data_IF_566313466546
#
_entry.id   IF_566313466546
#
_cell.length_a   1.000
_cell.length_b   1.000
_cell.length_c   1.000
_cell.angle_alpha   90.00
_cell.angle_beta   90.00
_cell.angle_gamma   90.00
#
_symmetry.space_group_name_H-M   'P 1'
#
loop_
_entity.id
_entity.type
_entity.pdbx_description
1 polymer ?
#
# COMPACT_ATOMS: atom_id res chain seq x y z
N UNK A 1 19.27 15.47 0.44
CA UNK A 1 18.78 14.16 -0.91
C UNK A 1 18.22 13.15 -0.33
N UNK A 2 17.03 13.13 0.40
CA UNK A 2 16.22 11.84 0.66
C UNK A 2 15.32 11.32 0.14
N UNK A 3 15.63 10.57 -1.08
CA UNK A 3 14.20 10.62 -2.27
C UNK A 3 14.32 9.05 -2.01
N UNK A 4 13.11 8.71 -1.00
CA UNK A 4 12.91 6.78 -1.07
C UNK A 4 12.17 6.89 -0.02
N UNK A 5 10.48 6.58 -0.62
CA UNK A 5 9.54 6.02 0.22
C UNK A 5 9.47 4.49 0.29
N UNK A 6 9.88 3.46 -0.60
CA UNK A 6 10.50 2.13 -0.75
C UNK A 6 12.08 2.46 0.52
N UNK A 7 12.75 2.39 -0.31
CA UNK A 7 14.33 2.61 0.33
C UNK A 7 14.59 1.35 0.55
N UNK A 8 16.03 0.86 0.48
CA UNK A 8 16.39 -0.47 -0.13
C UNK A 8 15.97 -1.66 1.59
N UNK A 9 15.82 -0.84 2.51
CA UNK A 9 15.10 -1.22 3.51
C UNK A 9 13.92 -1.76 3.67
N UNK A 10 13.02 -1.02 2.64
CA UNK A 10 11.83 -1.06 3.30
C UNK A 10 10.82 -2.77 3.25
N UNK A 11 11.75 -3.51 2.32
CA UNK A 11 10.76 -4.86 1.93
C UNK A 11 11.33 -5.47 3.02
N UNK A 12 12.29 -5.21 3.78
CA UNK A 12 13.02 -6.52 4.32
C UNK A 12 12.12 -5.88 6.21
N UNK A 13 12.05 -4.52 6.16
CA UNK A 13 11.37 -3.79 7.48
C UNK A 13 9.69 -4.13 7.69
N UNK A 14 9.17 -4.12 6.24
CA UNK A 14 7.92 -4.34 5.92
C UNK A 14 7.60 -6.12 6.39
N UNK A 15 8.13 -6.92 6.01
CA UNK A 15 8.31 -7.90 6.38
C UNK A 15 8.52 -8.72 7.81
N UNK A 16 9.09 -8.02 8.23
CA UNK A 16 9.74 -8.06 9.08
C UNK A 16 8.42 -7.90 10.31
N UNK A 17 8.44 -6.40 10.31
CA UNK A 17 6.72 -6.29 11.14
C UNK A 17 5.38 -7.05 10.23
N UNK A 18 5.28 -7.17 8.89
CA UNK A 18 4.18 -8.08 8.88
C UNK A 18 4.35 -9.17 9.79
N UNK A 19 5.79 -10.16 9.62
CA UNK A 19 6.10 -11.39 10.29
C UNK A 19 5.66 -11.44 11.49
N UNK A 20 5.38 -10.44 12.30
CA UNK A 20 5.33 -10.15 13.92
C UNK A 20 4.05 -10.13 13.62
N UNK A 21 2.92 -9.45 13.31
CA UNK A 21 1.24 -9.64 13.73
C UNK A 21 0.69 -10.69 12.89
N UNK A 22 1.52 -11.40 12.07
CA UNK A 22 1.15 -12.93 10.99
C UNK A 22 -0.17 -13.24 11.76
N UNK A 23 -0.17 -13.75 13.09
CA UNK A 23 -0.86 -14.30 13.65
C UNK A 23 -1.98 -13.43 13.86
N UNK A 24 -1.95 -12.49 14.57
CA UNK A 24 -3.15 -11.56 14.97
C UNK A 24 -3.97 -11.09 13.80
N UNK A 25 -3.29 -11.18 12.18
CA UNK A 25 -3.80 -10.34 11.36
C UNK A 25 -4.60 -11.52 11.13
N UNK A 26 -4.70 -13.25 10.76
CA UNK A 26 -5.01 -13.91 10.72
C UNK A 26 -6.55 -13.72 11.33
N UNK A 27 -5.86 -14.21 12.78
CA UNK A 27 -6.88 -13.91 13.62
C UNK A 27 -8.64 -12.84 13.41
N UNK A 28 -7.72 -11.58 13.08
CA UNK A 28 -8.68 -10.84 12.65
C UNK A 28 -9.78 -11.29 11.29
N UNK A 29 -9.06 -11.64 10.14
CA UNK A 29 -9.81 -11.63 8.93
C UNK A 29 -11.09 -12.37 9.14
N UNK A 30 -12.12 -11.31 8.56
CA UNK A 30 -13.72 -12.01 8.63
C UNK A 30 -14.25 -11.52 7.30
N UNK A 31 -13.55 -11.56 6.08
CA UNK A 31 -14.61 -11.01 4.73
C UNK A 31 -13.71 -12.17 3.56
N UNK A 32 -14.45 -12.27 3.06
CA UNK A 32 -15.97 -12.55 3.03
C UNK A 32 -16.68 -14.24 3.36
N UNK A 33 -14.86 -14.62 3.27
CA UNK A 33 -15.03 -15.66 4.18
C UNK A 33 -13.73 -15.82 5.12
N UNK A 34 -14.49 -16.27 6.52
CA UNK A 34 -13.16 -16.26 6.97
C UNK A 34 -12.01 -17.68 6.65
N UNK A 35 -11.07 -17.48 6.02
CA UNK A 35 -9.92 -18.24 5.75
C UNK A 35 -8.87 -18.21 6.61
N UNK A 36 -8.94 -17.33 7.43
CA UNK A 36 -7.52 -17.15 8.59
C UNK A 36 -6.51 -16.82 8.40
N UNK A 37 -6.20 -16.38 6.96
CA UNK A 37 -4.99 -16.26 6.38
C UNK A 37 -4.82 -14.72 5.54
N UNK A 38 -5.11 -13.73 6.23
CA UNK A 38 -5.07 -12.52 5.49
C UNK A 38 -3.24 -12.08 5.96
N UNK A 39 -2.83 -12.29 7.08
CA UNK A 39 -1.52 -12.29 7.77
C UNK A 39 -0.68 -13.22 6.38
N UNK A 40 -1.23 -14.54 6.64
CA UNK A 40 -0.22 -15.57 5.87
C UNK A 40 0.00 -15.06 4.40
N UNK A 41 -0.92 -14.72 3.75
CA UNK A 41 -0.98 -14.14 2.45
C UNK A 41 -0.09 -13.06 1.99
N UNK A 42 -0.61 -12.04 3.57
CA UNK A 42 0.92 -10.46 3.03
C UNK A 42 2.23 -10.68 3.59
N UNK A 43 2.12 -11.95 4.61
CA UNK A 43 3.68 -12.32 4.96
C UNK A 43 4.36 -13.00 3.34
N UNK A 44 3.72 -13.52 3.02
CA UNK A 44 4.00 -14.81 1.52
C UNK A 44 4.36 -13.35 0.74
N UNK A 45 3.48 -12.67 0.50
CA UNK A 45 3.43 -11.83 -1.13
C UNK A 45 4.93 -11.09 -0.54
N UNK A 46 5.32 -10.34 0.49
CA UNK A 46 6.64 -9.61 1.18
C UNK A 46 7.65 -10.71 1.66
N UNK A 47 7.56 -11.90 1.80
CA UNK A 47 9.41 -12.54 1.57
C UNK A 47 9.16 -12.54 0.05
N UNK A 48 8.72 -12.87 -0.89
CA UNK A 48 9.08 -13.05 -2.09
C UNK A 48 9.28 -11.81 -2.97
N UNK A 49 9.04 -10.68 -2.39
CA UNK A 49 9.34 -9.24 -2.66
C UNK A 49 10.39 -9.02 -2.39
N UNK A 50 10.93 -9.57 -0.93
CA UNK A 50 12.28 -8.95 -0.39
C UNK A 50 13.22 -10.13 -1.05
N UNK A 51 12.59 -10.92 -1.05
CA UNK A 51 14.04 -12.05 -1.59
C UNK A 51 14.43 -11.89 -3.31
N UNK A 52 13.63 -11.15 -3.81
CA UNK A 52 13.58 -10.86 -5.52
C UNK A 52 14.49 -9.49 -5.48
N UNK A 53 13.83 -8.42 -4.39
CA UNK A 53 14.23 -7.36 -4.67
C UNK A 53 15.76 -7.36 -4.04
N UNK A 54 16.62 -8.00 -3.01
CA UNK A 54 17.55 -8.70 -2.65
C UNK A 54 18.52 -9.34 -3.52
N UNK A 55 17.75 -10.27 -4.08
CA UNK A 55 18.73 -10.77 -5.48
C UNK A 55 18.82 -9.64 -6.65
N UNK A 56 18.37 -8.59 -7.24
CA UNK A 56 18.34 -7.66 -7.96
C UNK A 56 19.55 -6.73 -7.38
N UNK A 57 18.93 -6.40 -6.16
CA UNK A 57 20.24 -5.47 -5.68
C UNK A 57 21.92 -6.18 -5.56
N UNK A 58 22.13 -7.43 -5.58
CA UNK A 58 22.80 -8.12 -5.26
C UNK A 58 23.78 -8.33 -6.79
N UNK A 59 22.97 -8.58 -8.31
CA UNK A 59 23.11 -8.49 -9.53
C UNK A 59 23.60 -7.25 -9.49
N UNK A 60 22.82 -5.90 -8.97
CA UNK A 60 23.65 -4.38 -9.13
C UNK A 60 24.37 -4.53 -8.49
N UNK A 61 25.37 -4.64 -7.47
CA UNK A 61 26.90 -4.49 -6.67
C UNK A 61 27.35 -5.53 -7.51
N UNK A 62 27.25 -6.76 -7.88
CA UNK A 62 28.33 -7.58 -8.79
C UNK A 62 28.48 -7.37 -10.10
N UNK A 63 28.02 -6.15 -10.97
CA UNK A 63 28.08 -6.45 -12.30
C UNK A 63 29.31 -5.39 -12.36
N UNK A 64 30.06 -5.81 -13.35
CA UNK A 64 32.09 -5.19 -13.55
C UNK A 64 31.73 -3.65 -13.89
N UNK A 65 32.72 -3.24 -12.87
CA UNK A 65 32.90 -1.59 -13.01
C UNK A 65 33.49 -1.75 -14.90
N UNK A 66 33.72 -3.17 -15.26
CA UNK A 66 34.09 -2.85 -17.19
C UNK A 66 33.12 -2.85 -18.62
N UNK A 67 31.79 -3.07 -17.72
CA UNK A 67 30.53 -3.43 -17.93
C UNK A 67 30.03 -2.15 -17.98
N UNK A 68 30.54 -1.28 -17.19
CA UNK A 68 29.79 0.14 -17.05
C UNK A 68 30.58 0.97 -18.17
N UNK A 69 29.83 1.55 -19.37
CA UNK A 69 29.94 2.34 -20.26
C UNK A 69 30.08 3.86 -19.34
N UNK A 70 29.54 4.40 -18.83
CA UNK A 70 29.66 5.68 -17.59
C UNK A 70 30.05 5.38 -16.28
N UNK A 71 30.29 6.35 -15.53
CA UNK A 71 30.33 6.21 -13.71
C UNK A 71 28.82 6.17 -13.54
N UNK A 72 27.86 6.22 -13.65
CA UNK A 72 26.26 6.26 -13.46
C UNK A 72 25.95 7.46 -12.02
N UNK A 73 25.75 8.61 -12.66
CA UNK A 73 25.51 9.40 -11.73
C UNK A 73 24.39 8.97 -11.04
N UNK A 74 24.23 9.80 -9.58
CA UNK A 74 22.98 9.44 -8.75
C UNK A 74 21.67 8.76 -9.56
N UNK A 75 21.22 10.16 -10.43
CA UNK A 75 19.80 9.39 -10.86
C UNK A 75 19.68 8.38 -12.19
N UNK A 76 20.88 7.67 -12.54
CA UNK A 76 20.84 7.00 -13.03
C UNK A 76 20.75 5.44 -11.98
N UNK A 77 21.40 5.60 -10.59
CA UNK A 77 21.09 4.51 -9.96
C UNK A 77 19.44 4.16 -9.19
N UNK A 78 19.08 5.55 -9.80
CA UNK A 78 17.79 5.75 -8.74
C UNK A 78 16.73 4.71 -9.73
N UNK A 79 17.10 4.97 -11.22
CA UNK A 79 16.40 4.44 -12.21
C UNK A 79 16.17 3.10 -12.14
N UNK A 80 17.75 2.89 -11.87
CA UNK A 80 18.20 1.26 -11.97
C UNK A 80 17.59 0.41 -10.94
N UNK A 81 17.40 1.36 -9.69
CA UNK A 81 16.46 0.60 -8.47
C UNK A 81 15.38 0.63 -8.50
N UNK A 82 14.43 1.70 -9.32
CA UNK A 82 13.17 1.36 -10.00
C UNK A 82 12.89 0.42 -10.22
N UNK A 83 13.35 -0.07 -11.51
CA UNK A 83 13.34 -1.15 -12.27
C UNK A 83 13.35 -2.67 -11.20
N UNK A 84 14.61 -2.73 -10.05
CA UNK A 84 14.61 -3.75 -9.06
C UNK A 84 13.74 -4.06 -8.88
N UNK A 85 12.70 -2.42 -8.00
CA UNK A 85 11.35 -2.83 -7.36
C UNK A 85 10.42 -3.37 -8.40
N UNK A 86 10.12 -3.00 -9.20
CA UNK A 86 9.54 -3.20 -10.47
C UNK A 86 9.25 -4.66 -10.74
N UNK A 87 10.65 -5.35 -11.10
CA UNK A 87 10.70 -7.12 -11.43
C UNK A 87 10.01 -7.60 -10.33
N UNK A 88 11.17 -7.33 -8.70
CA UNK A 88 10.45 -8.14 -7.64
C UNK A 88 8.83 -8.08 -7.28
N UNK A 89 8.18 -6.49 -7.80
CA UNK A 89 6.81 -6.35 -7.47
C UNK A 89 6.00 -7.19 -8.15
N UNK A 90 6.71 -7.60 -9.76
CA UNK A 90 6.18 -8.37 -10.65
C UNK A 90 6.25 -9.77 -10.13
N UNK A 91 7.37 -10.18 -9.59
CA UNK A 91 7.75 -11.80 -9.64
C UNK A 91 6.76 -12.03 -8.12
N UNK A 92 6.36 -11.13 -7.39
CA UNK A 92 5.88 -11.11 -5.57
C UNK A 92 4.44 -11.21 -6.51
N UNK A 93 3.82 -10.54 -7.52
CA UNK A 93 2.61 -10.70 -8.00
C UNK A 93 1.86 -11.96 -8.52
N UNK A 94 2.70 -12.78 -8.96
CA UNK A 94 2.94 -13.94 -9.45
C UNK A 94 2.57 -15.03 -8.55
N UNK A 95 3.36 -14.75 -7.71
CA UNK A 95 3.16 -15.44 -6.54
C UNK A 95 2.10 -14.95 -5.30
N UNK A 96 1.59 -13.85 -5.15
CA UNK A 96 0.61 -13.67 -4.43
C UNK A 96 -0.35 -14.18 -4.34
N UNK A 97 -0.97 -14.79 -2.86
CA UNK A 97 -2.33 -15.14 -2.62
C UNK A 97 -3.34 -14.48 -2.10
N UNK A 98 -4.66 -14.82 -2.19
CA UNK A 98 -5.74 -13.75 -1.81
C UNK A 98 -5.51 -12.71 -2.31
N UNK A 99 -6.84 -11.86 -1.95
CA UNK A 99 -7.20 -9.89 -2.22
C UNK A 99 -6.00 -9.49 -1.79
N UNK A 100 -5.45 -9.67 -0.39
CA UNK A 100 -4.60 -8.31 0.24
C UNK A 100 -3.11 -8.80 -0.24
N UNK A 101 -2.76 -9.62 -0.73
CA UNK A 101 -1.01 -9.72 -1.20
C UNK A 101 -1.60 -9.59 -2.78
N UNK A 102 -2.70 -9.69 -3.66
CA UNK A 102 -2.78 -9.50 -5.17
C UNK A 102 -2.93 -7.85 -4.48
N UNK A 103 -3.44 -6.90 -4.44
CA UNK A 103 -4.08 -5.74 -4.09
C UNK A 103 -2.61 -4.70 -3.29
N UNK A 104 -1.83 -5.43 -2.81
CA UNK A 104 -0.50 -4.78 -2.18
C UNK A 104 0.28 -4.62 -3.26
N UNK A 105 0.56 -5.41 -3.99
CA UNK A 105 1.26 -5.88 -5.37
C UNK A 105 1.11 -4.93 -6.40
N UNK A 106 -0.70 -5.03 -6.47
CA UNK A 106 -0.85 -4.01 -7.62
C UNK A 106 -0.76 -2.52 -7.16
N UNK A 107 -0.98 -2.21 -5.92
CA UNK A 107 -0.55 -0.64 -5.66
C UNK A 107 0.81 -0.68 -5.54
N UNK A 108 1.48 -1.19 -5.07
CA UNK A 108 3.32 -1.35 -5.38
C UNK A 108 3.64 -1.02 -6.59
N UNK A 109 3.19 -1.92 -7.49
CA UNK A 109 4.04 -2.07 -9.05
C UNK A 109 3.50 -0.63 -9.46
N UNK A 110 1.90 -0.07 -9.60
CA UNK A 110 1.94 1.16 -10.01
C UNK A 110 2.55 2.26 -9.41
N UNK A 111 2.65 2.27 -7.50
CA UNK A 111 3.62 3.06 -6.95
C UNK A 111 5.07 3.44 -6.99
N UNK A 112 5.56 2.12 -7.56
CA UNK A 112 7.01 2.56 -8.05
C UNK A 112 6.99 2.81 -9.36
N UNK A 113 6.52 2.33 -10.21
CA UNK A 113 6.46 2.94 -11.79
C UNK A 113 5.97 4.52 -11.60
N UNK A 114 4.62 5.15 -11.58
CA UNK A 114 4.67 6.57 -11.43
C UNK A 114 5.43 7.08 -10.28
N UNK A 115 6.33 6.76 -9.42
CA UNK A 115 7.22 7.84 -8.20
C UNK A 115 8.20 7.67 -9.77
N UNK A 116 9.23 6.86 -10.34
CA UNK A 116 10.02 6.62 -10.87
C UNK A 116 9.96 6.66 -12.86
N UNK A 117 8.82 7.27 -12.75
CA UNK A 117 8.06 7.61 -14.28
C UNK A 117 8.61 6.01 -15.01
N UNK A 118 8.77 4.83 -14.45
CA UNK A 118 8.78 3.46 -15.46
C UNK A 118 7.47 3.60 -16.37
N UNK A 119 7.72 2.80 -17.64
CA UNK A 119 6.63 2.58 -18.19
C UNK A 119 4.94 1.55 -17.52
N UNK A 120 4.07 2.29 -18.21
CA UNK A 120 2.88 1.67 -17.65
C UNK A 120 2.72 1.85 -16.31
N UNK A 121 2.65 2.96 -16.02
CA UNK A 121 2.21 3.77 -15.00
C UNK A 121 0.84 4.06 -15.89
N UNK A 122 -0.11 4.12 -14.68
CA UNK A 122 -1.35 4.66 -14.72
C UNK A 122 -1.79 6.08 -15.82
N UNK A 123 -0.57 7.10 -15.19
CA UNK A 123 -0.92 8.43 -15.92
C UNK A 123 -0.11 8.11 -17.36
N UNK A 124 0.48 7.71 -18.10
CA UNK A 124 0.97 7.31 -19.31
C UNK A 124 -0.33 6.52 -20.15
N UNK A 125 -0.91 5.56 -19.59
CA UNK A 125 -1.71 4.59 -19.94
C UNK A 125 -3.22 5.78 -20.53
N UNK A 126 -3.54 6.43 -19.46
CA UNK A 126 -4.77 7.29 -19.73
C UNK A 126 -4.72 8.64 -20.37
N UNK A 127 -2.81 9.16 -20.19
CA UNK A 127 -2.78 10.24 -21.11
C UNK A 127 -3.52 11.34 -20.24
N UNK A 128 -3.94 12.41 -20.85
CA UNK A 128 -4.45 13.52 -19.72
C UNK A 128 -5.55 13.35 -19.16
N UNK A 129 -6.36 12.39 -19.69
CA UNK A 129 -7.76 11.64 -18.59
C UNK A 129 -7.41 11.49 -17.20
N UNK A 130 -5.75 11.02 -17.19
CA UNK A 130 -5.55 10.57 -15.62
C UNK A 130 -5.77 11.65 -14.83
N UNK A 131 -5.61 12.92 -15.04
CA UNK A 131 -5.85 14.26 -14.10
C UNK A 131 -7.34 14.45 -13.73
N UNK A 132 -8.32 14.34 -14.89
CA UNK A 132 -9.70 13.62 -13.89
C UNK A 132 -10.27 12.63 -13.19
N UNK A 133 -9.18 12.20 -12.92
CA UNK A 133 -9.41 10.81 -11.80
C UNK A 133 -9.34 11.69 -10.49
N UNK A 134 -10.30 11.05 -9.71
CA UNK A 134 -10.87 11.59 -8.72
C UNK A 134 -9.47 12.28 -7.17
N UNK A 135 -9.04 11.42 -7.29
CA UNK A 135 -7.56 11.32 -6.40
C UNK A 135 -6.69 12.32 -6.75
N UNK A 136 -6.36 12.19 -8.34
CA UNK A 136 -5.27 12.87 -8.83
C UNK A 136 -6.15 14.76 -9.37
N UNK A 137 -7.07 14.50 -9.46
CA UNK A 137 -8.05 16.05 -9.30
C UNK A 137 -8.30 16.45 -7.83
N UNK A 138 -8.22 15.87 -6.59
CA UNK A 138 -7.85 16.25 -5.16
C UNK A 138 -6.70 16.74 -5.15
N UNK A 139 -5.43 16.05 -5.74
CA UNK A 139 -4.22 16.10 -5.50
C UNK A 139 -4.08 17.46 -6.22
N UNK A 140 -4.52 18.32 -7.56
CA UNK A 140 -4.02 19.24 -8.24
C UNK A 140 -4.86 20.40 -7.41
N UNK A 141 -5.91 20.16 -6.52
CA UNK A 141 -6.07 21.02 -5.57
C UNK A 141 -5.46 21.54 -4.66
N UNK A 142 -5.01 20.35 -3.81
CA UNK A 142 -3.91 20.12 -2.61
C UNK A 142 -2.55 21.07 -3.02
N UNK A 143 -2.64 20.95 -4.55
CA UNK A 143 -1.36 21.47 -4.82
C UNK A 143 -1.33 23.30 -4.59
N UNK A 144 -2.63 23.57 -5.51
CA UNK A 144 -2.99 24.82 -5.57
C UNK A 144 -3.05 25.32 -4.33
N UNK A 145 -3.87 24.42 -3.07
CA UNK A 145 -4.18 25.22 -1.89
C UNK A 145 -2.49 25.53 -0.93
N UNK A 146 -1.65 24.15 -1.11
CA UNK A 146 -0.45 24.88 -0.69
C UNK A 146 0.65 25.56 -0.82
N UNK A 147 0.61 25.66 -2.51
CA UNK A 147 1.51 27.45 -2.93
C UNK A 147 0.82 28.34 -2.89
N UNK A 148 -0.68 28.52 -2.80
CA UNK A 148 -1.23 29.88 -2.01
C UNK A 148 -1.10 29.98 -0.63
N UNK A 149 -1.27 29.07 0.22
CA UNK A 149 -0.59 29.53 1.31
C UNK A 149 0.70 29.89 2.33
N UNK A 150 2.14 29.21 1.30
CA UNK A 150 3.16 29.55 0.77
C UNK A 150 3.28 30.80 0.84
N UNK A 151 2.65 31.31 -0.84
CA UNK A 151 2.89 32.72 -0.94
C UNK A 151 2.32 33.87 0.03
N UNK A 152 1.12 33.23 0.62
CA UNK A 152 0.84 34.11 1.86
C UNK A 152 1.34 34.09 3.15
N UNK A 153 2.55 32.98 2.90
CA UNK A 153 3.25 33.35 4.50
C UNK A 153 4.67 34.41 4.04
N UNK A 154 4.74 33.53 2.86
CA UNK A 154 6.54 34.45 2.62
C UNK A 154 6.35 35.52 1.96
N UNK A 155 5.52 36.36 2.01
CA UNK A 155 5.30 37.84 1.51
C UNK A 155 6.19 38.44 0.72
N UNK A 156 6.33 37.47 -0.17
CA UNK A 156 7.14 37.98 -1.51
C UNK A 156 6.00 37.69 -2.24
N UNK A 157 6.03 37.80 -3.80
CA UNK A 157 5.28 37.34 -4.88
C UNK A 157 6.13 36.15 -5.63
N UNK A 158 7.17 35.72 -4.68
CA UNK A 158 7.83 35.00 -5.44
C UNK A 158 7.24 33.59 -5.41
N UNK A 159 7.07 33.02 -6.46
CA UNK A 159 6.14 32.12 -6.82
C UNK A 159 7.18 30.43 -6.55
N UNK A 160 8.49 30.57 -6.10
CA UNK A 160 8.70 29.45 -5.42
C UNK A 160 8.10 28.59 -4.33
N UNK A 161 8.08 27.23 -4.42
CA UNK A 161 7.63 26.20 -3.59
C UNK A 161 8.50 26.08 -2.57
N UNK A 162 7.29 25.25 -1.49
CA UNK A 162 8.10 25.36 -0.01
C UNK A 162 9.47 24.31 -0.34
N UNK A 163 10.08 24.61 0.79
CA UNK A 163 11.35 22.94 0.46
C UNK A 163 10.94 21.90 0.31
N UNK A 164 11.02 20.75 -0.28
CA UNK A 164 10.77 19.37 -0.46
C UNK A 164 9.14 19.33 -1.07
N UNK A 165 8.62 20.49 -1.60
CA UNK A 165 7.04 20.33 -2.12
C UNK A 165 7.16 19.14 -3.39
N UNK A 166 8.11 19.56 -4.51
CA UNK A 166 8.22 18.60 -5.67
C UNK A 166 8.14 17.11 -5.34
N UNK A 167 9.12 17.15 -4.15
CA UNK A 167 8.92 15.70 -3.82
C UNK A 167 7.77 14.97 -2.85
N UNK A 168 6.82 15.65 -2.35
CA UNK A 168 5.56 15.34 -1.91
C UNK A 168 4.88 15.49 -2.55
N UNK A 169 4.37 16.04 -3.50
CA UNK A 169 4.05 16.61 -5.03
C UNK A 169 4.31 14.89 -5.73
N UNK A 170 5.75 14.48 -6.29
CA UNK A 170 5.77 13.14 -6.57
C UNK A 170 5.08 11.86 -5.99
N UNK A 171 5.55 11.75 -4.39
CA UNK A 171 5.25 11.06 -3.83
C UNK A 171 3.70 10.59 -3.77
N UNK A 172 3.08 12.03 -3.38
CA UNK A 172 1.44 12.05 -3.32
C UNK A 172 0.86 11.31 -4.33
N UNK A 173 1.35 12.37 -5.73
CA UNK A 173 0.58 11.31 -7.36
C UNK A 173 1.10 9.94 -7.50
N UNK A 174 2.01 9.41 -7.03
CA UNK A 174 2.38 8.04 -7.04
C UNK A 174 1.34 7.24 -6.09
N UNK A 175 1.27 7.97 -5.13
CA UNK A 175 0.06 6.85 -4.20
C UNK A 175 -1.12 7.22 -4.71
N UNK A 176 -1.55 8.20 -5.38
CA UNK A 176 -2.59 8.96 -5.64
C UNK A 176 -3.30 7.84 -7.23
N UNK A 177 -1.82 7.86 -8.23
CA UNK A 177 -2.31 6.82 -9.20
C UNK A 177 -2.26 5.11 -8.42
N UNK A 178 -1.35 4.98 -7.75
CA UNK A 178 -1.78 3.04 -7.05
C UNK A 178 -3.21 3.33 -6.80
N UNK A 179 -3.59 4.00 -5.78
CA UNK A 179 -4.94 4.19 -5.55
C UNK A 179 -5.87 4.14 -6.14
N UNK A 180 -6.29 4.64 -7.56
CA UNK A 180 -6.82 4.96 -8.39
C UNK A 180 -6.82 3.58 -9.31
N UNK A 181 -5.65 2.95 -9.29
CA UNK A 181 -5.35 1.96 -9.99
C UNK A 181 -6.49 0.37 -9.51
N UNK A 182 -6.20 0.54 -7.74
CA UNK A 182 -6.68 -0.75 -7.26
C UNK A 182 -8.48 0.03 -7.05
N UNK A 183 -8.88 1.00 -7.03
CA UNK A 183 -10.03 1.49 -7.31
C UNK A 183 -10.95 1.49 -7.96
N UNK A 184 -9.91 1.26 -9.56
CA UNK A 184 -11.22 0.46 -11.17
C UNK A 184 -11.09 -0.60 -10.82
N UNK A 185 -9.81 -1.60 -9.72
CA UNK A 185 -10.08 -3.15 -9.82
C UNK A 185 -11.31 -3.45 -8.78
N UNK A 186 -11.50 -2.83 -8.02
CA UNK A 186 -12.12 -3.37 -6.48
C UNK A 186 -14.15 -2.87 -6.41
N UNK A 187 -13.59 -1.44 -7.17
CA UNK A 187 -14.82 -0.74 -7.56
C UNK A 187 -14.70 0.17 -6.21
N UNK A 188 -15.85 1.52 -6.70
CA UNK A 188 -15.81 2.44 -5.76
C UNK A 188 -16.81 2.65 -4.41
N UNK A 189 -17.74 1.69 -3.82
CA UNK A 189 -18.50 1.02 -2.89
C UNK A 189 -17.40 0.35 -1.73
N UNK A 190 -16.44 -0.25 -2.20
CA UNK A 190 -15.22 -1.18 -1.43
C UNK A 190 -14.19 0.07 -0.64
N UNK A 191 -14.08 0.89 -1.05
CA UNK A 191 -13.16 2.02 -0.66
C UNK A 191 -13.16 2.33 0.62
N UNK A 192 -14.43 2.60 1.32
CA UNK A 192 -13.95 2.75 3.37
C UNK A 192 -13.84 1.59 4.06
N UNK A 193 -13.97 0.21 2.92
CA UNK A 193 -14.13 -1.11 3.83
C UNK A 193 -12.87 -1.79 3.75
N UNK A 194 -12.31 -1.48 2.78
CA UNK A 194 -10.80 -2.44 2.66
C UNK A 194 -9.44 -1.63 2.86
N UNK A 195 -8.25 -2.24 2.50
CA UNK A 195 -6.91 -1.52 2.11
C UNK A 195 -6.66 0.00 1.60
N UNK A 196 -8.17 -0.17 0.60
CA UNK A 196 -8.36 1.39 -0.50
C UNK A 196 -8.20 2.46 0.84
N UNK A 197 -8.91 2.27 1.80
CA UNK A 197 -9.14 3.26 3.18
C UNK A 197 -8.06 3.89 3.22
N UNK A 198 -7.13 3.36 3.41
CA UNK A 198 -5.59 3.92 3.86
C UNK A 198 -4.90 4.25 2.56
N UNK A 199 -4.86 3.80 1.61
CA UNK A 199 -4.61 4.01 0.30
C UNK A 199 -4.69 5.29 -0.45
N UNK A 200 -6.19 5.58 0.02
CA UNK A 200 -6.63 6.95 -0.47
C UNK A 200 -6.02 8.22 0.53
N UNK A 201 -6.12 7.88 1.34
CA UNK A 201 -5.50 8.78 2.76
C UNK A 201 -3.88 9.07 2.50
N UNK A 202 -2.92 7.79 2.12
CA UNK A 202 -1.80 7.96 1.68
C UNK A 202 -1.41 9.18 0.30
N UNK A 203 -2.56 9.34 -0.88
CA UNK A 203 -2.77 10.14 -1.71
C UNK A 203 -2.77 11.53 -0.96
N UNK A 204 -3.19 11.90 -0.26
CA UNK A 204 -2.94 13.65 0.42
C UNK A 204 -1.58 14.21 0.37
N UNK A 205 -1.86 15.65 0.02
CA UNK A 205 -0.47 16.36 0.49
C UNK A 205 -1.25 16.81 1.46
N UNK A 206 -1.87 17.12 2.17
CA UNK A 206 -2.26 16.81 3.79
C UNK A 206 -0.86 16.16 4.73
N UNK A 207 -0.76 14.76 4.42
CA UNK A 207 0.61 14.41 5.09
C UNK A 207 1.59 14.70 4.68
N UNK A 208 1.86 16.08 4.14
CA UNK A 208 3.32 16.50 4.35
C UNK A 208 2.87 18.49 4.66
N UNK A 209 1.84 18.63 4.66
CA UNK A 209 1.31 20.10 4.41
C UNK A 209 0.13 20.36 5.23
N UNK A 210 -0.15 19.90 6.53
CA UNK A 210 -1.76 19.89 7.32
C UNK A 210 -2.30 21.39 7.22
N UNK A 211 -3.74 20.89 7.29
CA UNK A 211 -4.42 22.24 7.20
C UNK A 211 -3.81 23.20 8.63
N UNK A 212 -3.54 24.64 8.41
CA UNK A 212 -3.36 25.31 9.43
C UNK A 212 -2.11 25.50 9.73
N UNK A 213 -1.21 25.41 9.45
CA UNK A 213 -0.10 25.52 10.02
C UNK A 213 1.25 26.28 9.09
N UNK A 214 0.38 27.41 8.11
CA UNK A 214 1.57 28.45 7.68
C UNK A 214 1.89 29.21 8.58
N UNK A 215 2.61 28.84 9.85
CA UNK A 215 3.19 29.44 9.72
C UNK A 215 4.80 28.89 10.30
N UNK A 216 5.93 29.77 9.87
CA UNK A 216 7.07 29.27 9.86
C UNK A 216 7.62 28.67 11.21
N UNK A 217 7.97 27.60 11.43
CA UNK A 217 8.96 27.10 12.35
C UNK A 217 10.30 27.47 12.53
N UNK A 218 9.76 28.78 13.38
CA UNK A 218 11.79 29.24 13.97
C UNK A 218 12.65 28.06 13.33
N UNK A 219 13.60 28.41 13.17
CA UNK A 219 14.47 27.25 13.28
C UNK A 219 15.62 27.47 14.27
N UNK A 220 15.22 26.59 15.09
CA UNK A 220 16.51 26.40 15.91
C UNK A 220 17.85 27.09 15.60
N UNK A 221 18.32 28.24 15.83
CA UNK A 221 19.53 28.39 16.19
C UNK A 221 20.84 28.64 14.87
N UNK A 222 21.10 29.58 14.71
CA UNK A 222 21.95 30.41 13.57
C UNK A 222 22.97 29.70 13.64
N UNK A 223 24.05 29.49 12.65
CA UNK A 223 25.43 29.33 12.31
C UNK A 223 25.91 30.58 12.02
N UNK A 224 26.14 31.54 13.06
CA UNK A 224 27.39 32.36 13.22
C UNK A 224 28.39 31.36 13.02
N UNK A 225 29.57 31.65 12.90
CA UNK A 225 31.21 30.77 12.50
C UNK A 225 31.85 31.42 14.07
N UNK A 226 32.61 30.99 14.41
CA UNK A 226 33.04 30.84 15.64
C UNK A 226 34.57 32.30 15.53
N UNK A 227 34.51 33.02 16.52
CA UNK A 227 35.54 33.87 16.94
C UNK A 227 36.31 33.02 18.01
N UNK A 228 37.22 33.18 17.98
CA UNK A 228 38.33 32.58 19.48
C UNK A 228 38.24 33.24 20.45
N UNK A 229 38.19 32.93 21.42
CA UNK A 229 38.08 32.90 22.49
C UNK A 229 38.30 32.54 23.91
N UNK A 230 39.34 32.66 24.70
CA UNK A 230 39.68 31.74 25.84
C UNK A 230 39.10 31.65 27.14
N UNK A 231 39.31 30.61 27.86
CA UNK A 231 38.19 29.67 28.88
C UNK A 231 37.59 30.43 30.31
N UNK A 232 36.82 29.78 30.61
CA UNK A 232 36.18 29.24 32.16
C UNK A 232 35.09 29.04 32.46
N UNK A 233 35.24 27.93 33.58
CA UNK A 233 34.91 27.23 34.23
C UNK A 233 32.90 26.83 34.75
N UNK A 234 32.38 25.27 34.27
CA UNK A 234 31.40 24.91 35.34
C UNK A 234 30.05 24.95 35.53
N UNK A 235 29.42 24.16 35.51
CA UNK A 235 28.21 24.27 35.82
C UNK A 235 27.44 23.41 35.20
N UNK A 236 27.15 22.15 36.01
CA UNK A 236 26.46 21.12 35.67
C UNK A 236 24.88 21.58 36.04
N UNK A 237 24.07 21.66 34.71
CA UNK A 237 22.44 20.63 34.81
C UNK A 237 21.89 21.04 33.73
N UNK A 238 20.66 19.93 33.46
CA UNK A 238 20.08 19.98 32.33
C UNK A 238 20.00 19.26 31.14
N UNK A 239 20.65 17.90 31.27
CA UNK A 239 20.39 16.96 30.17
C UNK A 239 19.82 16.05 30.71
N UNK A 240 18.41 16.04 30.49
CA UNK A 240 17.53 15.38 30.67
C UNK A 240 16.46 15.72 30.70
N UNK A 241 15.26 15.16 29.96
CA UNK A 241 14.24 15.33 28.93
C UNK A 241 13.46 16.58 28.23
N UNK A 242 14.24 15.94 27.02
CA UNK A 242 13.36 15.64 25.42
C UNK A 242 12.33 14.87 24.98
N UNK A 243 11.85 14.41 26.01
CA UNK A 243 10.72 13.92 25.59
C UNK A 243 10.28 14.18 24.31
N UNK A 244 10.57 13.72 22.97
CA UNK A 244 9.91 14.36 22.04
C UNK A 244 8.74 14.87 21.87
N UNK A 245 8.19 16.41 21.89
CA UNK A 245 7.12 16.64 21.68
C UNK A 245 6.96 16.04 20.17
N UNK A 246 5.32 15.67 20.44
CA UNK A 246 4.98 15.03 19.01
C UNK A 246 4.83 16.47 17.79
N UNK A 247 5.47 16.51 16.73
CA UNK A 247 5.00 17.66 16.34
C UNK A 247 3.84 17.65 15.43
N UNK A 248 2.93 18.84 15.40
CA UNK A 248 1.48 18.45 14.67
C UNK A 248 1.54 17.96 13.37
N UNK A 249 2.20 17.79 12.62
CA UNK A 249 2.87 17.05 11.46
C UNK A 249 2.37 15.97 11.45
N UNK A 250 3.06 15.22 13.05
CA UNK A 250 3.24 13.71 12.85
C UNK A 250 1.81 13.40 13.89
N UNK A 251 1.12 14.33 14.52
CA UNK A 251 -0.15 14.02 15.21
C UNK A 251 -1.21 13.44 13.68
N UNK A 252 -1.06 14.57 12.48
CA UNK A 252 -2.22 14.91 11.68
C UNK A 252 -1.87 13.65 10.80
N UNK A 253 -1.00 13.40 10.80
CA UNK A 253 -0.64 11.99 10.00
C UNK A 253 -0.83 10.52 10.91
N UNK A 254 -0.53 10.40 11.99
CA UNK A 254 -1.12 9.49 13.02
C UNK A 254 -2.47 9.32 13.01
N UNK A 255 -3.51 10.04 12.74
CA UNK A 255 -4.94 10.98 13.03
C UNK A 255 -4.86 10.26 11.89
N UNK A 256 -4.73 10.64 11.01
CA UNK A 256 -5.21 10.74 9.49
C UNK A 256 -5.39 8.79 9.14
N UNK A 257 -4.22 7.82 10.06
CA UNK A 257 -4.23 6.58 9.01
C UNK A 257 -5.37 5.76 10.50
N UNK A 258 -5.50 6.38 11.50
CA UNK A 258 -6.48 6.26 12.25
C UNK A 258 -7.89 6.28 12.09
N UNK A 259 -7.74 7.18 11.44
CA UNK A 259 -9.22 7.43 10.70
C UNK A 259 -9.51 6.37 9.71
N UNK A 260 -8.01 6.14 8.82
CA UNK A 260 -8.83 5.57 7.89
C UNK A 260 -8.89 3.81 8.54
N UNK A 261 -8.45 3.52 9.01
CA UNK A 261 -8.76 2.01 9.55
C UNK A 261 -10.14 2.11 10.85
N UNK A 262 -10.51 2.66 11.30
CA UNK A 262 -11.84 3.21 11.89
C UNK A 262 -12.75 3.09 10.85
N UNK A 263 -12.49 3.88 10.08
CA UNK A 263 -13.79 3.89 8.48
C UNK A 263 -13.93 2.26 8.07
N UNK A 264 -13.08 1.47 8.23
CA UNK A 264 -13.52 0.23 7.87
C UNK A 264 -14.35 -0.69 8.78
N UNK A 265 -13.86 -0.52 9.76
CA UNK A 265 -14.77 -1.21 10.89
C UNK A 265 -16.16 -0.30 10.97
N UNK A 266 -16.24 1.04 10.36
CA UNK A 266 -17.85 1.94 10.60
C UNK A 266 -18.79 1.55 9.32
N UNK A 267 -17.84 0.95 8.21
CA UNK A 267 -18.20 0.40 6.92
C UNK A 267 -18.05 -0.76 6.37
N UNK A 268 -18.56 -1.45 7.27
CA UNK A 268 -17.84 -3.07 6.47
C UNK A 268 -18.32 -3.80 5.47
N UNK A 269 -17.97 -3.96 4.71
CA UNK A 269 -18.50 -5.01 3.30
C UNK A 269 -19.44 -6.15 3.72
N UNK A 270 -19.73 -6.55 4.72
CA UNK A 270 -21.13 -7.20 5.47
C UNK A 270 -21.38 -6.67 6.99
N UNK A 271 -22.85 -6.38 7.45
CA UNK A 271 -23.07 -6.22 8.62
C UNK A 271 -22.87 -7.05 10.08
N UNK A 272 -22.25 -8.41 9.33
CA UNK A 272 -21.61 -8.92 10.56
C UNK A 272 -20.13 -8.70 11.44
N UNK A 273 -19.59 -8.02 10.52
CA UNK A 273 -18.14 -7.25 10.85
C UNK A 273 -17.83 -5.62 11.26
N UNK A 274 -19.33 -5.17 11.53
CA UNK A 274 -19.23 -4.10 11.69
C UNK A 274 -18.63 -3.77 13.44
N UNK A 275 -18.01 -2.79 13.47
CA UNK A 275 -16.76 -2.19 14.59
C UNK A 275 -15.54 -3.50 14.67
N UNK A 276 -15.57 -4.22 13.89
CA UNK A 276 -13.91 -4.97 13.54
C UNK A 276 -13.20 -4.31 11.96
N UNK A 277 -12.03 -3.77 12.49
CA UNK A 277 -11.12 -2.75 11.39
C UNK A 277 -10.77 -4.43 10.17
N UNK A 278 -11.07 -3.63 9.25
CA UNK A 278 -10.06 -4.61 8.09
C UNK A 278 -9.31 -5.28 7.98
N UNK A 279 -8.80 -6.39 8.55
CA UNK A 279 -7.28 -7.19 8.79
C UNK A 279 -6.38 -6.45 7.08
N UNK A 280 -7.48 -6.60 6.00
CA UNK A 280 -6.64 -6.31 4.91
C UNK A 280 -5.57 -4.97 5.26
N UNK A 281 -6.70 -3.83 5.61
CA UNK A 281 -6.25 -2.46 5.59
C UNK A 281 -5.25 -2.28 6.91
N UNK A 282 -5.05 -2.91 8.10
CA UNK A 282 -4.72 -2.66 9.17
C UNK A 282 -3.10 -3.12 8.62
N UNK A 283 -3.60 -4.58 7.68
CA UNK A 283 -1.93 -5.27 7.29
C UNK A 283 -1.15 -4.41 6.53
N UNK A 284 -1.82 -3.86 5.36
CA UNK A 284 -1.22 -2.43 4.36
C UNK A 284 -0.47 -1.66 5.12
N UNK A 285 -1.32 -0.87 6.50
CA UNK A 285 -0.81 0.15 7.13
C UNK A 285 0.30 -0.53 7.79
N UNK A 286 0.68 -1.83 8.54
CA UNK A 286 1.86 -2.40 8.89
C UNK A 286 2.97 -2.36 7.72
N UNK A 287 2.63 -2.72 7.25
CA UNK A 287 3.64 -2.47 5.88
C UNK A 287 4.14 -1.69 5.23
N UNK A 288 3.28 -0.29 5.15
CA UNK A 288 3.67 0.91 3.82
C UNK A 288 4.08 1.77 5.11
N UNK A 289 3.31 2.16 6.38
CA UNK A 289 3.47 2.91 7.26
C UNK A 289 4.24 2.63 8.23
N UNK A 290 3.85 1.54 9.15
CA UNK A 290 4.13 1.34 10.49
C UNK A 290 5.86 0.93 10.27
N UNK A 291 5.95 0.31 9.17
CA UNK A 291 7.48 -0.18 8.83
C UNK A 291 8.65 0.71 8.36
N UNK A 292 7.88 1.89 8.22
CA UNK A 292 8.50 2.71 6.85
C UNK A 292 9.06 3.61 8.29
N UNK A 293 10.49 3.96 8.42
CA UNK A 293 11.39 4.93 9.20
C UNK A 293 10.78 6.34 8.94
N UNK A 294 10.72 6.69 7.85
CA UNK A 294 9.96 8.29 7.82
C UNK A 294 8.91 8.15 8.64
N UNK A 295 8.18 7.48 8.71
CA UNK A 295 6.41 7.87 9.76
C UNK A 295 7.42 7.66 10.97
N UNK A 296 8.53 7.45 11.38
CA UNK A 296 8.78 7.31 13.09
C UNK A 296 8.26 8.66 13.81
N UNK A 297 7.63 8.60 14.85
CA UNK A 297 6.99 9.30 15.66
C UNK A 297 5.46 9.76 15.52
N UNK A 298 5.11 9.45 13.83
CA UNK A 298 3.70 9.51 13.30
C UNK A 298 2.81 8.14 13.37
N UNK A 299 3.23 6.76 13.74
CA UNK A 299 3.15 5.88 13.97
C UNK A 299 1.78 5.46 14.53
N UNK A 300 1.02 5.32 14.50
CA UNK A 300 0.28 4.42 15.75
C UNK A 300 1.09 3.55 17.01
N UNK A 301 0.74 3.53 18.39
CA UNK A 301 1.41 2.64 19.05
C UNK A 301 1.05 1.65 19.49
N UNK A 302 1.93 0.42 20.20
CA UNK A 302 1.14 -0.64 20.17
C UNK A 302 0.30 -1.24 20.88
N UNK A 303 -0.40 -0.41 21.91
CA UNK A 303 -0.89 -0.32 22.04
C UNK A 303 -2.32 -0.24 21.37
N UNK A 304 -2.26 0.93 20.10
CA UNK A 304 -4.01 0.99 19.20
C UNK A 304 -3.25 0.20 18.33
N UNK A 305 -2.27 0.10 17.60
CA UNK A 305 -2.61 -1.85 17.38
C UNK A 305 -2.95 -2.81 17.49
N UNK A 306 -2.13 -3.73 18.94
CA UNK A 306 -2.75 -4.34 19.46
C UNK A 306 -5.10 -4.27 19.75
N UNK A 307 -5.29 -2.92 20.18
CA UNK A 307 -6.71 -2.49 19.94
C UNK A 307 -7.14 -2.85 18.48
N UNK A 308 -7.08 -2.93 17.51
CA UNK A 308 -7.42 -2.75 16.21
C UNK A 308 -7.24 -3.89 15.88
N UNK A 309 -6.45 -5.10 16.32
CA UNK A 309 -6.63 -6.83 16.41
C UNK A 309 -7.41 -7.31 17.08
N UNK A 310 -7.95 -7.07 18.01
CA UNK A 310 -9.25 -7.52 18.44
C UNK A 310 -10.51 -7.14 17.87
N UNK A 311 -10.83 -8.74 17.52
CA UNK A 311 -12.39 -8.47 16.79
C UNK A 311 -13.58 -8.14 17.96
N UNK A 312 -14.81 -7.18 17.08
CA UNK A 312 -15.70 -6.77 17.55
C UNK A 312 -16.78 -7.63 18.43
N UNK A 313 -16.65 -8.76 18.01
CA UNK A 313 -17.24 -9.85 19.30
C UNK A 313 -16.41 -10.75 20.12
N UNK A 314 -15.26 -10.53 20.45
CA UNK A 314 -14.30 -10.83 21.76
C UNK A 314 -14.37 -9.61 22.73
N UNK A 315 -15.16 -8.18 22.73
CA UNK A 315 -15.55 -7.06 23.60
C UNK A 315 -16.38 -8.11 24.23
N UNK A 316 -16.31 -7.75 25.81
CA UNK A 316 -16.96 -8.77 26.71
C UNK A 316 -18.60 -7.71 26.42
N UNK A 317 -19.31 -8.66 25.74
CA UNK A 317 -20.71 -8.01 25.61
C UNK A 317 -21.68 -8.58 26.39
N UNK A 318 -22.21 -8.55 27.79
CA UNK A 318 -23.39 -8.68 27.97
C UNK A 318 -24.39 -8.30 27.06
N UNK A 319 -24.96 -9.29 26.53
CA UNK A 319 -25.98 -9.34 25.86
C UNK A 319 -26.75 -10.87 25.84
N UNK A 320 -27.35 -11.05 26.48
CA UNK A 320 -28.14 -12.34 26.73
C UNK A 320 -28.70 -12.77 25.41
N UNK A 321 -28.29 -14.33 24.57
CA UNK A 321 -29.02 -14.46 23.42
C UNK A 321 -30.63 -14.73 23.66
N UNK A 322 -30.86 -13.48 22.43
CA UNK A 322 -32.41 -14.74 22.19
C UNK A 322 -32.89 -15.75 21.49
N UNK A 323 -33.50 -16.49 22.21
CA UNK A 323 -33.92 -17.51 21.79
C UNK A 323 -34.75 -17.60 20.34
N UNK A 324 -33.98 -18.08 19.61
CA UNK A 324 -34.52 -18.29 18.05
C UNK A 324 -33.43 -17.55 16.79
N UNK A 325 -32.24 -17.52 17.19
CA UNK A 325 -31.41 -17.15 15.71
C UNK A 325 -30.59 -18.36 15.62
N UNK A 326 -30.78 -18.69 14.08
CA UNK A 326 -29.98 -19.74 14.14
C UNK A 326 -28.47 -19.41 14.05
N UNK A 327 -27.96 -20.49 14.10
CA UNK A 327 -25.74 -20.22 14.49
C UNK A 327 -25.79 -19.84 13.20
N UNK A 328 -24.89 -19.05 12.80
CA UNK A 328 -24.08 -18.81 11.45
C UNK A 328 -23.39 -19.95 10.72
N UNK A 329 -22.96 -21.75 11.99
CA UNK A 329 -22.35 -21.94 11.63
C UNK A 329 -22.50 -23.40 10.30
N UNK A 330 -23.37 -22.65 9.45
CA UNK A 330 -23.64 -24.10 8.17
C UNK A 330 -23.73 -23.06 6.73
N UNK A 331 -23.09 -22.45 6.33
CA UNK A 331 -23.42 -21.61 5.35
C UNK A 331 -21.64 -21.35 5.13
N UNK A 332 -20.76 -21.73 5.11
CA UNK A 332 -19.50 -22.09 4.47
C UNK A 332 -20.01 -22.06 2.81
N UNK A 333 -20.04 -20.74 2.28
CA UNK A 333 -19.93 -20.62 0.81
C UNK A 333 -19.03 -21.61 0.23
N UNK A 334 -19.41 -22.61 -0.36
CA UNK A 334 -18.49 -23.67 -1.04
C UNK A 334 -18.18 -22.57 -2.55
N UNK A 335 -16.72 -22.40 -2.53
CA UNK A 335 -16.08 -22.18 -4.09
C UNK A 335 -14.52 -22.24 -4.01
N UNK A 336 -13.99 -21.53 -5.27
CA UNK A 336 -12.60 -21.98 -5.18
C UNK A 336 -12.09 -20.59 -5.59
N UNK A 337 -11.01 -20.43 -5.07
CA UNK A 337 -10.03 -19.68 -5.54
C UNK A 337 -9.10 -19.97 -7.01
N UNK A 338 -9.41 -18.84 -7.81
CA UNK A 338 -8.46 -19.15 -8.87
C UNK A 338 -7.58 -17.91 -9.92
N UNK A 339 -6.34 -18.46 -9.32
CA UNK A 339 -5.62 -17.27 -9.56
C UNK A 339 -4.19 -17.61 -10.65
N UNK A 340 -3.50 -16.76 -11.44
CA UNK A 340 -2.18 -17.12 -12.27
C UNK A 340 -2.04 -15.71 -13.23
N UNK A 341 -1.62 -16.09 -14.08
CA UNK A 341 -1.18 -15.00 -15.36
C UNK A 341 -1.65 -15.56 -16.91
N UNK A 342 -2.49 -14.32 -17.85
CA UNK A 342 -2.78 -14.37 -18.67
C UNK A 342 -2.41 -13.15 -19.63
N UNK A 343 -1.51 -13.81 -21.21
CA UNK A 343 -1.28 -13.00 -21.72
C UNK A 343 -2.14 -13.11 -22.60
N UNK A 344 -2.92 -11.62 -22.94
CA UNK A 344 -4.48 -11.09 -24.03
C UNK A 344 -3.74 -10.08 -24.06
N UNK A 345 -4.51 -9.42 -25.35
CA UNK A 345 -4.56 -8.17 -25.79
C UNK A 345 -5.44 -7.42 -25.13
N UNK A 346 -5.75 -6.00 -24.49
CA UNK A 346 -6.36 -5.34 -23.94
C UNK A 346 -7.76 -5.24 -24.02
N UNK A 347 -8.16 -5.61 -25.10
CA UNK A 347 -9.56 -5.54 -25.55
C UNK A 347 -10.46 -6.65 -24.87
N UNK A 348 -9.66 -7.63 -25.78
CA UNK A 348 -10.09 -9.45 -25.15
C UNK A 348 -10.17 -9.59 -23.46
N UNK A 349 -9.23 -8.85 -22.92
CA UNK A 349 -9.10 -8.82 -20.91
C UNK A 349 -10.34 -8.26 -20.71
N UNK A 350 -10.85 -6.70 -21.25
CA UNK A 350 -11.79 -6.30 -21.06
C UNK A 350 -13.11 -6.75 -20.83
N UNK A 351 -13.08 -7.83 -22.34
CA UNK A 351 -14.13 -8.59 -22.41
C UNK A 351 -14.30 -9.76 -21.82
N UNK A 352 -13.27 -10.45 -21.20
CA UNK A 352 -13.52 -11.47 -20.44
C UNK A 352 -13.64 -11.17 -19.27
N UNK A 353 -13.15 -9.98 -18.55
CA UNK A 353 -13.42 -9.41 -17.26
C UNK A 353 -15.17 -9.28 -17.25
N UNK A 354 -15.93 -9.04 -18.02
CA UNK A 354 -17.33 -8.86 -18.34
C UNK A 354 -17.86 -10.32 -18.02
N UNK A 355 -17.27 -11.29 -18.42
CA UNK A 355 -17.86 -12.98 -18.33
C UNK A 355 -17.46 -13.35 -16.69
N UNK A 356 -16.01 -12.87 -16.17
CA UNK A 356 -16.06 -13.87 -15.10
C UNK A 356 -16.20 -13.30 -13.66
N UNK A 357 -17.10 -11.46 -14.00
CA UNK A 357 -17.89 -11.15 -13.16
C UNK A 357 -18.89 -11.62 -12.81
N UNK A 358 -19.69 -12.17 -13.99
CA UNK A 358 -20.78 -12.73 -13.94
C UNK A 358 -20.68 -14.85 -13.59
N UNK A 359 -19.79 -14.82 -13.64
CA UNK A 359 -18.87 -16.84 -12.82
C UNK A 359 -18.64 -16.20 -11.03
N UNK A 360 -17.49 -15.26 -11.12
CA UNK A 360 -17.85 -15.00 -9.54
C UNK A 360 -17.72 -13.64 -8.32
N UNK A 361 -17.72 -14.11 -7.65
CA UNK A 361 -18.26 -12.89 -6.34
C UNK A 361 -17.44 -12.17 -5.95
N UNK A 362 -15.86 -12.57 -6.43
CA UNK A 362 -14.40 -11.71 -6.46
C UNK A 362 -13.84 -11.43 -7.78
N UNK A 363 -13.44 -10.36 -7.81
CA UNK A 363 -12.78 -10.37 -9.61
C UNK A 363 -11.35 -9.46 -8.88
N UNK A 364 -9.70 -9.89 -9.03
CA UNK A 364 -9.17 -8.89 -9.65
C UNK A 364 -8.17 -9.15 -10.35
N UNK A 365 -7.72 -8.11 -11.32
CA UNK A 365 -7.44 -8.04 -12.75
C UNK A 365 -6.07 -6.72 -12.55
N UNK A 366 -4.94 -7.43 -12.74
CA UNK A 366 -4.26 -6.53 -12.43
C UNK A 366 -2.72 -6.05 -13.76
N UNK A 367 -3.03 -5.41 -14.25
CA UNK A 367 -2.20 -5.37 -15.59
C UNK A 367 -0.62 -5.46 -14.99
N UNK A 368 0.67 -6.29 -15.06
CA UNK A 368 1.71 -6.67 -15.34
C UNK A 368 2.09 -6.10 -16.29
N UNK A 369 2.03 -5.93 -17.01
CA UNK A 369 2.75 -5.09 -18.34
C UNK A 369 1.79 -5.03 -19.98
N UNK A 370 1.36 -3.86 -19.52
CA UNK A 370 0.07 -3.29 -20.43
C UNK A 370 0.84 -3.39 -21.96
N UNK A 371 2.34 -4.02 -22.15
CA UNK A 371 2.03 -3.59 -23.62
C UNK A 371 2.60 -5.15 -24.27
N UNK A 372 3.07 -6.07 -23.32
CA UNK A 372 2.88 -7.21 -23.64
C UNK A 372 1.79 -7.83 -23.56
N UNK A 373 0.32 -7.34 -23.08
CA UNK A 373 -0.61 -8.06 -22.66
C UNK A 373 -0.38 -8.52 -21.28
N UNK A 374 0.23 -8.78 -20.82
CA UNK A 374 0.38 -9.21 -19.15
C UNK A 374 -0.50 -9.08 -18.02
N UNK A 375 -0.90 -10.10 -17.19
CA UNK A 375 -2.42 -9.57 -16.18
C UNK A 375 -2.04 -10.92 -15.85
N UNK A 376 -2.28 -9.96 -14.23
CA UNK A 376 -2.47 -11.16 -13.05
C UNK A 376 -3.89 -11.34 -12.95
N UNK A 377 -4.69 -12.48 -13.17
CA UNK A 377 -6.06 -12.61 -12.68
C UNK A 377 -6.24 -13.21 -11.33
N UNK A 378 -7.06 -12.92 -10.71
CA UNK A 378 -7.42 -13.55 -9.32
C UNK A 378 -9.00 -13.05 -9.79
N UNK A 379 -9.61 -14.75 -9.05
CA UNK A 379 -10.68 -14.89 -9.31
C UNK A 379 -11.68 -15.91 -8.62
N UNK A 380 -12.85 -15.97 -7.39
CA UNK A 380 -13.03 -16.53 -6.96
C UNK A 380 -14.37 -16.88 -7.41
N UNK A 381 -14.48 -18.29 -7.57
CA UNK A 381 -15.63 -18.68 -8.57
C UNK A 381 -15.99 -20.10 -7.49
N UNK A 382 -17.49 -20.78 -7.59
CA UNK A 382 -17.78 -21.56 -7.22
C UNK A 382 -17.53 -23.35 -7.74
N UNK A 383 -17.14 -22.85 -9.29
CA UNK A 383 -16.53 -23.98 -9.51
C UNK A 383 -15.23 -23.70 -10.64
N UNK A 384 -13.80 -24.44 -10.81
CA UNK A 384 -12.98 -23.88 -10.85
C UNK A 384 -12.71 -23.87 -13.08
N UNK A 385 -13.61 -25.07 -13.10
CA UNK A 385 -13.28 -25.65 -14.33
C UNK A 385 -13.80 -24.59 -15.27
N UNK A 386 -15.18 -24.27 -15.04
CA UNK A 386 -15.80 -23.27 -16.46
C UNK A 386 -14.57 -21.93 -16.10
N UNK A 387 -14.57 -21.78 -15.42
CA UNK A 387 -13.88 -20.31 -15.13
C UNK A 387 -11.79 -20.77 -15.65
N UNK A 388 -11.54 -21.44 -15.74
CA UNK A 388 -10.10 -21.95 -16.34
C UNK A 388 -10.30 -21.92 -17.80
N UNK A 389 -11.46 -23.27 -18.28
CA UNK A 389 -11.76 -22.66 -19.88
C UNK A 389 -12.43 -21.48 -20.50
N UNK A 390 -12.78 -20.67 -19.89
CA UNK A 390 -13.31 -19.35 -20.07
C UNK A 390 -11.67 -18.48 -20.55
N UNK A 391 -11.24 -18.54 -19.42
CA UNK A 391 -9.71 -17.72 -19.16
C UNK A 391 -8.73 -18.56 -20.35
N UNK A 392 -8.58 -19.66 -20.15
CA UNK A 392 -7.60 -20.36 -21.28
C UNK A 392 -8.68 -19.90 -23.11
N UNK A 393 -9.23 -19.34 -23.26
CA UNK A 393 -10.27 -19.39 -24.20
C UNK A 393 -10.18 -17.89 -24.56
N UNK A 394 -9.14 -17.07 -23.73
CA UNK A 394 -8.79 -15.47 -24.31
C UNK A 394 -7.15 -15.41 -24.20
N UNK A 395 -6.91 -16.30 -23.99
CA UNK A 395 -5.11 -16.24 -24.52
C UNK A 395 -4.43 -17.32 -23.59
N UNK A 396 -2.89 -17.07 -23.63
CA UNK A 396 -2.32 -17.84 -22.81
C UNK A 396 -2.01 -18.17 -20.93
N UNK A 397 -2.65 -19.05 -20.71
CA UNK A 397 -2.67 -19.40 -19.00
C UNK A 397 -1.46 -19.63 -18.70
N UNK A 398 -0.93 -19.17 -17.68
CA UNK A 398 0.46 -19.62 -16.68
C UNK A 398 0.29 -19.66 -15.42
N UNK A 399 0.82 -20.18 -14.62
CA UNK A 399 1.19 -19.53 -13.48
C UNK A 399 0.11 -20.19 -12.23
N UNK A 400 -0.82 -21.20 -12.81
CA UNK A 400 -1.84 -20.95 -12.65
C UNK A 400 -2.30 -21.71 -11.05
N UNK A 401 -2.71 -21.45 -10.01
CA UNK A 401 -2.75 -21.52 -8.74
C UNK A 401 -4.27 -21.49 -8.18
N UNK A 402 -4.74 -22.71 -7.50
CA UNK A 402 -5.95 -23.06 -6.89
C UNK A 402 -6.25 -23.44 -5.57
N UNK A 403 -6.66 -22.43 -5.17
CA UNK A 403 -7.12 -23.19 -3.93
C UNK A 403 -8.61 -23.77 -3.24
N UNK A 404 -9.13 -23.98 -2.08
CA UNK A 404 -10.73 -24.43 -1.90
C UNK A 404 -10.60 -22.93 -0.81
N UNK A 405 -11.86 -22.46 -1.01
CA UNK A 405 -12.38 -20.91 0.33
C UNK A 405 -12.39 -22.01 1.41
N UNK A 406 -13.26 -23.01 1.72
CA UNK A 406 -14.18 -24.23 2.39
C UNK A 406 -13.12 -24.35 3.49
N UNK A 407 -11.83 -24.59 3.11
CA UNK A 407 -10.88 -25.40 4.13
C UNK A 407 -9.98 -24.78 4.78
N UNK A 408 -9.10 -23.32 4.43
CA UNK A 408 -8.19 -22.65 4.55
C UNK A 408 -6.84 -23.79 3.95
N UNK A 409 -6.98 -25.08 3.64
CA UNK A 409 -6.03 -25.67 3.28
C UNK A 409 -5.88 -25.74 1.85
N UNK A 410 -4.60 -25.56 1.51
CA UNK A 410 -4.36 -25.65 -0.13
C UNK A 410 -3.88 -26.98 -0.15
N UNK A 411 -4.49 -27.36 -1.13
CA UNK A 411 -4.14 -28.77 -2.01
C UNK A 411 -3.04 -28.47 -3.19
N UNK A 412 -1.31 -28.90 -2.85
CA UNK A 412 -0.55 -28.70 -3.34
C UNK A 412 -0.75 -29.45 -4.68
N UNK A 413 -1.14 -29.07 -5.63
CA UNK A 413 -0.97 -30.21 -6.97
C UNK A 413 0.14 -30.10 -7.17
N UNK A 414 1.37 -30.61 -6.45
CA UNK A 414 2.37 -31.10 -7.46
C UNK A 414 2.22 -32.19 -8.55
N UNK A 415 1.85 -31.61 -9.47
CA UNK A 415 2.61 -32.20 -10.95
C UNK A 415 2.34 -31.16 -12.26
#
# INVERSE_FOLDING_TARGET
MRAYRFGIAWSASARAVVDHYREPLNELNGFPVPDHDTGSNLAHTLRTLTEEFDRGMEELLFEDPADREDVPGLAHLWVRLGGIYERAIVSASRMARGNSGTLLCAWGLEAVRSYWGLPGNLAQELGPEAEELPLLSALARDEERVRAAHAAASGSGDLEAPRGFDYAVAEARAMACAAERVRASVGEQMVPSTMLSVMVELASLGLYYPEGENAPEKLAHGADEPEAGEPETNGANGAEDAESAETPLNRARRAAMLRALERTAEHPPAPHLAGSVDAGALGFYLAVVHANPRWEGATLSEEEVRSMLTPASAAPAQVAPAPGAKTPAEEGESGWELMGTLRCEPLAMAQLRLELEGMGDSLLITPLDMAAGLWAVHVHVPEVEPARRLVTSYGEWSDERISSLADGHHAESCR
#
